data_IF_353255869109
#
_entry.id   IF_353255869109
#
_cell.length_a   1.000
_cell.length_b   1.000
_cell.length_c   1.000
_cell.angle_alpha   90.00
_cell.angle_beta   90.00
_cell.angle_gamma   90.00
#
_symmetry.space_group_name_H-M   'P 1'
#
loop_
_entity.id
_entity.type
_entity.pdbx_description
1 polymer ?
#
# COMPACT_ATOMS: atom_id res chain seq x y z
N UNK A 1 27.32 -0.40 13.52
CA UNK A 1 27.80 0.97 13.26
C UNK A 1 27.03 2.32 12.69
N UNK A 2 26.30 1.97 10.92
CA UNK A 2 25.95 3.08 9.82
C UNK A 2 24.52 3.08 10.84
N UNK A 3 23.26 2.52 11.65
CA UNK A 3 22.51 2.72 12.45
C UNK A 3 22.75 4.08 13.36
N UNK A 4 24.10 3.75 14.27
CA UNK A 4 23.75 4.74 15.23
C UNK A 4 24.21 6.21 14.55
N UNK A 5 24.91 6.04 13.85
CA UNK A 5 25.61 7.60 13.15
C UNK A 5 24.53 8.09 12.06
N UNK A 6 23.51 7.50 11.50
CA UNK A 6 22.13 7.94 10.91
C UNK A 6 21.72 8.40 12.29
N UNK A 7 20.97 7.44 13.19
CA UNK A 7 20.24 8.03 14.57
C UNK A 7 20.86 9.70 15.21
N UNK A 8 22.75 9.58 15.73
CA UNK A 8 22.96 10.87 15.59
C UNK A 8 23.05 11.78 14.48
N UNK A 9 23.38 12.00 13.24
CA UNK A 9 23.17 12.66 12.31
C UNK A 9 21.51 13.09 12.28
N UNK A 10 20.58 12.28 12.22
CA UNK A 10 19.30 13.02 12.40
C UNK A 10 19.05 13.96 13.81
N UNK A 11 19.49 13.64 14.61
CA UNK A 11 19.28 14.63 15.43
C UNK A 11 20.42 15.78 15.72
N UNK A 12 21.96 15.67 15.18
CA UNK A 12 22.53 17.01 15.31
C UNK A 12 22.84 17.67 14.02
N UNK A 13 22.35 17.26 12.69
CA UNK A 13 22.31 18.32 11.29
C UNK A 13 21.20 18.48 11.14
N UNK A 14 21.02 19.44 10.30
CA UNK A 14 19.96 20.48 9.98
C UNK A 14 19.54 19.08 9.03
N UNK A 15 18.07 19.27 8.35
CA UNK A 15 17.53 18.45 7.67
C UNK A 15 18.24 18.40 6.54
N UNK A 16 18.34 19.23 6.19
CA UNK A 16 19.04 19.43 4.55
C UNK A 16 20.44 18.86 3.96
N UNK A 17 21.27 18.95 5.42
CA UNK A 17 22.70 18.74 5.05
C UNK A 17 22.35 16.98 4.94
N UNK A 18 21.47 16.58 6.45
CA UNK A 18 21.35 15.01 6.99
C UNK A 18 20.48 14.94 4.95
N UNK A 19 20.02 14.85 4.44
CA UNK A 19 19.45 14.24 2.82
C UNK A 19 21.16 14.37 2.07
N UNK A 20 21.39 15.62 2.28
CA UNK A 20 22.50 15.33 0.92
C UNK A 20 23.55 13.97 1.27
N UNK A 21 23.98 14.14 2.99
CA UNK A 21 24.73 12.85 3.13
C UNK A 21 23.74 11.32 2.49
N UNK A 22 22.89 11.18 2.53
CA UNK A 22 21.95 10.04 1.85
C UNK A 22 22.23 10.04 0.66
N UNK A 23 22.01 11.26 0.25
CA UNK A 23 22.08 11.40 -1.74
C UNK A 23 23.27 11.03 -1.92
N UNK A 24 24.48 11.52 -1.65
CA UNK A 24 26.04 11.17 -1.81
C UNK A 24 26.12 9.45 -1.19
N UNK A 25 25.59 9.11 -0.78
CA UNK A 25 25.89 7.76 0.26
C UNK A 25 26.82 7.39 0.90
N UNK A 26 27.18 8.49 1.93
CA UNK A 26 27.82 8.52 3.07
C UNK A 26 27.30 7.91 4.27
N UNK A 27 26.03 8.26 4.19
CA UNK A 27 24.90 7.58 4.83
C UNK A 27 23.92 6.53 4.94
N UNK A 28 24.27 4.65 4.78
CA UNK A 28 23.52 3.99 4.21
C UNK A 28 22.28 4.26 5.47
N UNK A 29 20.98 4.53 4.55
CA UNK A 29 20.13 3.64 5.44
C UNK A 29 19.53 2.52 5.84
N UNK A 30 19.83 2.16 6.80
CA UNK A 30 19.73 0.59 7.20
C UNK A 30 18.14 0.44 7.55
N UNK A 31 17.71 -0.60 7.24
CA UNK A 31 16.01 -0.91 7.73
C UNK A 31 15.66 -0.75 9.31
N UNK A 32 16.91 -0.72 10.52
CA UNK A 32 16.69 -0.56 11.90
C UNK A 32 16.67 0.46 12.05
N UNK A 33 17.55 1.44 11.30
CA UNK A 33 16.84 3.05 11.12
C UNK A 33 15.85 3.66 10.94
N UNK A 34 15.44 3.21 9.62
CA UNK A 34 13.98 3.14 9.33
C UNK A 34 12.69 3.11 10.14
N UNK A 35 12.97 1.58 10.91
CA UNK A 35 12.20 1.41 11.85
C UNK A 35 11.71 2.10 12.83
N UNK A 36 12.73 2.60 13.65
CA UNK A 36 13.06 3.38 14.38
C UNK A 36 12.46 4.98 13.71
N UNK A 37 13.15 5.41 13.24
CA UNK A 37 12.36 6.56 12.26
C UNK A 37 10.57 6.49 12.24
N UNK A 38 10.11 5.19 11.59
CA UNK A 38 8.99 5.50 11.91
C UNK A 38 8.12 5.52 13.22
N UNK A 39 8.84 5.07 14.31
CA UNK A 39 8.12 5.39 15.80
C UNK A 39 8.43 6.39 15.98
N UNK A 40 8.84 7.53 15.23
CA UNK A 40 8.46 9.09 15.55
C UNK A 40 7.55 9.83 15.84
N UNK A 41 7.39 10.79 16.13
CA UNK A 41 5.63 11.47 15.91
C UNK A 41 5.31 12.02 14.55
N UNK A 42 4.37 12.31 14.49
CA UNK A 42 3.97 12.17 13.19
C UNK A 42 3.94 14.21 13.07
N UNK A 43 4.46 15.04 13.41
CA UNK A 43 4.87 16.12 13.87
C UNK A 43 5.05 16.47 12.27
N UNK A 44 4.88 18.00 11.49
CA UNK A 44 5.34 18.28 10.44
C UNK A 44 6.63 18.05 9.61
N UNK A 45 7.31 18.79 10.71
CA UNK A 45 8.79 18.51 10.71
C UNK A 45 9.25 16.86 10.51
N UNK A 46 8.79 16.11 11.21
CA UNK A 46 9.37 14.42 11.40
C UNK A 46 8.30 14.18 10.33
N UNK A 47 6.99 14.39 9.82
CA UNK A 47 6.37 13.49 8.75
C UNK A 47 7.52 14.22 7.05
N UNK A 48 7.69 14.97 7.06
CA UNK A 48 8.73 15.69 5.94
C UNK A 48 9.66 15.20 5.95
N UNK A 49 10.40 14.58 6.98
CA UNK A 49 11.15 13.80 6.97
C UNK A 49 11.36 12.45 6.80
N UNK A 50 10.42 11.72 7.21
CA UNK A 50 10.24 10.22 6.96
C UNK A 50 9.80 10.67 5.24
N UNK A 51 8.80 11.27 4.62
CA UNK A 51 8.59 11.52 3.14
C UNK A 51 9.98 11.32 2.61
N UNK A 52 10.84 12.57 2.95
CA UNK A 52 11.96 13.12 2.42
C UNK A 52 13.18 11.47 2.17
N UNK A 53 12.80 10.79 3.47
CA UNK A 53 13.86 9.89 3.25
C UNK A 53 13.00 8.36 2.69
N UNK A 54 11.94 8.16 2.74
CA UNK A 54 10.95 7.15 1.49
C UNK A 54 11.36 7.46 0.53
N UNK A 55 11.53 8.71 -0.01
CA UNK A 55 11.47 9.01 -1.49
C UNK A 55 13.11 8.64 -2.42
N UNK A 56 13.97 8.16 -1.23
CA UNK A 56 15.06 7.95 -1.99
C UNK A 56 15.54 6.46 -1.04
N UNK A 57 14.20 5.68 -0.59
CA UNK A 57 14.74 4.18 -0.25
C UNK A 57 14.27 3.77 -1.92
N UNK A 58 15.23 2.03 -0.88
CA UNK A 58 15.04 1.20 -2.36
C UNK A 58 13.17 0.31 -2.37
N UNK A 59 12.72 0.74 -3.61
CA UNK A 59 11.26 0.37 -3.78
C UNK A 59 11.48 -1.55 -2.13
N UNK A 60 11.65 -2.14 -2.22
CA UNK A 60 11.49 -3.47 -1.52
C UNK A 60 11.85 -2.85 0.51
N UNK A 61 12.57 -2.42 0.64
CA UNK A 61 12.71 -1.34 1.75
C UNK A 61 11.01 -0.73 1.87
N UNK A 62 10.58 -0.02 0.80
CA UNK A 62 9.57 1.01 1.04
C UNK A 62 7.95 0.48 1.35
N UNK A 63 7.80 -0.77 1.21
CA UNK A 63 6.76 -1.68 0.44
C UNK A 63 6.79 -2.45 2.60
N UNK A 64 7.66 -2.48 3.07
CA UNK A 64 8.22 -2.91 4.41
C UNK A 64 7.71 -2.03 5.64
N UNK A 65 7.85 -0.64 5.27
CA UNK A 65 7.87 0.36 6.13
C UNK A 65 6.17 0.78 6.08
N UNK A 66 5.38 0.66 4.97
CA UNK A 66 3.98 0.91 4.86
C UNK A 66 3.70 -0.11 5.70
N UNK A 67 3.79 -1.06 5.78
CA UNK A 67 3.11 -1.83 6.95
C UNK A 67 3.39 -1.51 8.71
N UNK A 68 4.62 -0.50 8.56
CA UNK A 68 5.03 -0.39 10.30
C UNK A 68 4.35 1.14 10.39
N UNK A 69 4.06 1.65 9.60
CA UNK A 69 3.81 3.46 9.71
C UNK A 69 1.91 3.33 9.69
N UNK A 70 1.97 3.73 10.76
CA UNK A 70 0.21 4.08 11.15
C UNK A 70 0.37 5.26 10.45
N UNK A 71 -0.43 5.55 9.22
CA UNK A 71 -0.46 6.65 8.35
C UNK A 71 -1.07 6.57 7.57
N UNK A 72 -2.09 7.37 7.08
CA UNK A 72 -3.14 7.86 5.91
C UNK A 72 -2.59 7.31 4.65
N UNK A 73 -1.18 7.79 4.33
CA UNK A 73 -0.49 7.63 3.11
C UNK A 73 0.03 5.76 2.68
N UNK A 74 0.24 5.52 3.53
CA UNK A 74 0.95 3.99 3.91
C UNK A 74 -0.88 3.11 3.45
N UNK A 75 -1.91 3.50 4.05
CA UNK A 75 -2.93 2.75 3.52
C UNK A 75 -3.24 2.90 2.30
N UNK A 76 -3.21 4.24 1.98
CA UNK A 76 -3.22 4.34 0.50
C UNK A 76 -2.68 3.73 -0.61
N UNK A 77 -0.92 3.82 -0.01
CA UNK A 77 0.38 3.13 -0.81
C UNK A 77 -0.42 1.33 -1.41
N UNK A 78 -1.40 0.68 0.11
CA UNK A 78 -1.44 -0.40 0.21
C UNK A 78 -2.80 -0.78 -0.47
N UNK A 79 -3.53 0.07 -0.98
CA UNK A 79 -4.85 -0.40 -1.53
C UNK A 79 -4.30 -0.51 -2.90
N UNK A 80 -3.77 0.59 -3.27
CA UNK A 80 -3.40 0.94 -4.70
C UNK A 80 -2.75 -0.16 -5.34
N UNK A 81 -1.95 -0.86 -4.23
CA UNK A 81 -0.85 -2.28 -4.69
C UNK A 81 -1.75 -3.19 -4.79
N UNK A 82 -2.81 -3.30 -4.08
CA UNK A 82 -3.61 -4.17 -3.88
C UNK A 82 -4.63 -4.42 -4.99
N UNK A 83 -5.32 -3.15 -5.23
CA UNK A 83 -6.05 -3.30 -6.86
C UNK A 83 -5.22 -2.99 -8.33
N UNK A 84 -4.25 -3.10 -7.64
CA UNK A 84 -3.64 -3.45 -9.31
C UNK A 84 -3.12 -4.72 -9.55
N UNK A 85 -2.89 -5.31 -8.35
CA UNK A 85 -2.62 -6.52 -8.76
C UNK A 85 -3.38 -7.86 -8.62
N UNK A 86 -4.63 -7.31 -8.30
CA UNK A 86 -6.04 -7.66 -8.78
C UNK A 86 -6.55 -7.81 -9.86
N UNK A 87 -6.32 -6.63 -10.60
CA UNK A 87 -6.81 -5.98 -11.77
C UNK A 87 -6.04 -6.99 -12.53
N UNK A 88 -4.72 -6.76 -12.70
CA UNK A 88 -3.35 -7.96 -13.43
C UNK A 88 -3.65 -9.14 -12.92
N UNK A 89 -3.91 -9.54 -11.88
CA UNK A 89 -4.70 -11.23 -11.76
C UNK A 89 -5.62 -11.96 -12.97
N UNK A 90 -6.48 -10.88 -12.57
CA UNK A 90 -7.48 -10.87 -13.44
C UNK A 90 -7.23 -11.10 -14.78
N UNK A 91 -6.75 -10.48 -15.35
CA UNK A 91 -6.33 -9.93 -16.61
C UNK A 91 -5.70 -11.03 -17.32
N UNK A 92 -4.82 -11.81 -16.64
CA UNK A 92 -4.34 -12.86 -16.57
C UNK A 92 -4.99 -13.87 -16.37
N UNK A 93 -6.10 -14.22 -15.70
CA UNK A 93 -7.34 -15.62 -15.33
C UNK A 93 -8.30 -15.66 -16.23
N UNK A 94 -8.41 -14.44 -17.54
CA UNK A 94 -9.22 -14.58 -18.73
C UNK A 94 -9.15 -14.89 -19.61
N UNK A 95 -7.93 -15.99 -20.01
CA UNK A 95 -7.18 -17.08 -20.04
C UNK A 95 -7.21 -18.27 -19.62
N UNK A 96 -7.99 -18.62 -18.52
CA UNK A 96 -8.08 -20.09 -17.77
C UNK A 96 -9.50 -19.85 -17.75
N UNK A 97 -9.95 -21.11 -18.11
CA UNK A 97 -11.33 -21.84 -17.83
C UNK A 97 -11.91 -21.86 -16.23
N UNK A 98 -13.23 -20.88 -16.46
CA UNK A 98 -14.13 -20.58 -15.23
C UNK A 98 -14.68 -21.86 -14.98
N UNK A 99 -13.82 -22.75 -13.52
CA UNK A 99 -14.84 -23.70 -13.04
C UNK A 99 -15.03 -23.55 -11.42
N UNK A 100 -16.13 -23.51 -11.09
CA UNK A 100 -17.38 -23.74 -11.07
C UNK A 100 -17.75 -24.16 -9.87
N UNK A 101 -18.34 -23.24 -8.97
CA UNK A 101 -18.90 -23.21 -7.93
C UNK A 101 -20.20 -22.75 -7.26
N UNK A 102 -21.28 -23.00 -7.44
CA UNK A 102 -22.39 -22.05 -7.20
C UNK A 102 -22.72 -21.99 -6.23
N UNK A 103 -22.51 -21.16 -5.05
CA UNK A 103 -23.25 -20.95 -4.33
C UNK A 103 -24.22 -20.13 -4.45
N UNK A 104 -25.73 -20.71 -3.43
CA UNK A 104 -26.71 -20.64 -3.70
C UNK A 104 -27.85 -19.61 -2.94
N UNK A 105 -27.58 -18.34 -3.52
CA UNK A 105 -28.52 -17.02 -3.21
C UNK A 105 -28.66 -15.81 -3.65
N UNK A 106 -28.45 -15.93 -5.14
CA UNK A 106 -28.76 -14.55 -6.45
C UNK A 106 -28.99 -15.39 -7.33
N UNK A 107 -30.16 -15.08 -8.32
CA UNK A 107 -30.60 -15.51 -9.40
C UNK A 107 -31.20 -14.43 -10.35
N UNK A 108 -30.74 -13.06 -10.43
CA UNK A 108 -30.91 -12.17 -11.46
C UNK A 108 -31.29 -13.11 -12.43
N UNK A 109 -32.55 -13.08 -13.08
CA UNK A 109 -33.46 -13.64 -14.43
C UNK A 109 -32.58 -13.14 -15.76
N UNK A 110 -31.59 -12.07 -15.32
CA UNK A 110 -30.94 -11.53 -16.44
C UNK A 110 -29.17 -12.20 -16.58
N UNK A 111 -29.27 -13.33 -17.21
CA UNK A 111 -28.16 -13.50 -17.80
C UNK A 111 -26.26 -12.76 -17.76
N UNK A 112 -26.92 -12.23 -17.90
CA UNK A 112 -25.55 -11.05 -18.10
C UNK A 112 -25.11 -10.48 -16.74
N UNK A 113 -26.30 -9.93 -16.31
CA UNK A 113 -25.93 -9.82 -14.86
C UNK A 113 -25.81 -11.15 -13.86
N UNK A 114 -26.22 -12.26 -13.99
CA UNK A 114 -25.62 -13.46 -13.74
C UNK A 114 -24.50 -13.70 -13.54
N UNK A 115 -23.72 -13.36 -14.60
CA UNK A 115 -22.48 -13.53 -15.33
C UNK A 115 -21.51 -12.37 -14.38
N UNK A 116 -22.09 -11.06 -14.16
CA UNK A 116 -21.63 -10.34 -13.54
C UNK A 116 -21.53 -10.53 -11.76
N UNK A 117 -22.71 -10.70 -11.30
CA UNK A 117 -22.62 -11.23 -10.00
C UNK A 117 -21.31 -12.66 -9.81
N UNK A 118 -21.32 -13.36 -10.88
CA UNK A 118 -20.34 -14.73 -10.59
C UNK A 118 -19.26 -13.91 -10.55
N UNK A 119 -18.70 -13.68 -11.31
CA UNK A 119 -16.82 -13.05 -11.56
C UNK A 119 -17.12 -11.97 -10.22
N UNK A 120 -17.83 -10.93 -9.67
CA UNK A 120 -17.75 -10.17 -8.52
C UNK A 120 -17.26 -11.18 -7.46
N UNK A 121 -18.54 -11.98 -7.29
CA UNK A 121 -18.37 -13.37 -6.50
C UNK A 121 -17.26 -13.90 -6.18
N UNK A 122 -16.48 -14.35 -7.06
CA UNK A 122 -15.24 -14.87 -7.64
C UNK A 122 -14.35 -13.91 -7.23
N UNK A 123 -14.29 -12.88 -7.34
CA UNK A 123 -13.22 -11.62 -6.77
C UNK A 123 -13.08 -11.50 -5.11
N UNK A 124 -14.55 -11.84 -4.47
CA UNK A 124 -14.86 -11.37 -3.27
C UNK A 124 -14.55 -12.34 -2.39
N UNK A 125 -13.81 -13.73 -2.96
CA UNK A 125 -13.42 -15.05 -2.92
C UNK A 125 -12.64 -15.15 -1.67
N UNK A 126 -12.34 -14.29 -0.26
CA UNK A 126 -11.37 -14.44 -0.08
C UNK A 126 -11.48 -13.65 1.86
N UNK A 127 -10.77 -13.89 2.79
CA UNK A 127 -10.91 -13.02 4.03
C UNK A 127 -10.01 -11.86 3.30
N UNK A 128 -10.74 -10.56 4.51
CA UNK A 128 -10.49 -9.45 3.83
C UNK A 128 -8.59 -9.17 4.23
N UNK A 129 -7.61 -9.14 3.78
CA UNK A 129 -6.00 -9.41 4.28
C UNK A 129 -5.89 -8.16 5.10
N UNK A 130 -6.83 -7.33 5.21
CA UNK A 130 -6.01 -5.92 5.86
C UNK A 130 -7.00 -6.12 7.19
N UNK A 131 -8.35 -7.02 7.71
CA UNK A 131 -9.00 -7.18 9.25
C UNK A 131 -7.81 -7.58 10.19
N UNK A 132 -6.83 -8.20 9.94
CA UNK A 132 -5.92 -8.91 10.55
C UNK A 132 -4.46 -7.95 10.97
N UNK A 133 -4.43 -6.90 10.29
CA UNK A 133 -3.16 -5.51 9.95
C UNK A 133 -3.56 -4.06 11.07
N UNK A 134 -3.07 -4.56 12.30
CA UNK A 134 -3.06 -3.59 13.32
C UNK A 134 -2.80 -1.86 13.08
N UNK A 135 -1.83 -2.03 12.23
CA UNK A 135 -1.66 -0.95 11.62
C UNK A 135 -2.44 -0.36 10.53
N UNK A 136 -3.19 -0.69 10.06
CA UNK A 136 -3.93 -0.47 8.84
C UNK A 136 -5.22 -0.45 8.88
N UNK A 137 -6.19 0.40 8.89
CA UNK A 137 -7.58 0.77 8.70
C UNK A 137 -8.41 0.13 7.85
N UNK A 138 -9.06 -0.71 7.89
CA UNK A 138 -9.51 -1.58 6.78
C UNK A 138 -10.32 -0.77 6.14
N UNK A 139 -11.47 -0.29 6.48
CA UNK A 139 -12.40 0.78 6.10
C UNK A 139 -11.79 1.99 5.20
N UNK A 140 -10.99 2.47 5.76
CA UNK A 140 -10.25 3.49 4.88
C UNK A 140 -9.34 2.61 3.53
N UNK A 141 -8.93 1.67 4.08
CA UNK A 141 -8.39 0.75 2.79
C UNK A 141 -9.37 0.54 1.70
N UNK A 142 -10.51 -0.14 2.11
CA UNK A 142 -11.46 -0.46 1.28
C UNK A 142 -12.18 0.79 0.41
N UNK A 143 -12.79 2.43 1.32
CA UNK A 143 -13.14 2.99 0.24
C UNK A 143 -11.81 3.90 -0.39
N UNK A 144 -10.61 3.54 -0.25
CA UNK A 144 -9.33 3.90 -1.18
C UNK A 144 -9.36 3.15 -2.29
N UNK A 145 -9.29 1.86 -1.91
CA UNK A 145 -9.62 0.43 -3.32
C UNK A 145 -10.75 1.13 -4.12
N UNK A 146 -12.09 1.06 -3.23
CA UNK A 146 -12.93 1.56 -4.29
C UNK A 146 -12.72 3.29 -5.07
N UNK A 147 -12.22 3.99 -4.82
CA UNK A 147 -12.02 5.04 -5.63
C UNK A 147 -10.76 4.76 -6.52
N UNK A 148 -9.73 4.28 -6.61
CA UNK A 148 -8.45 3.55 -7.51
C UNK A 148 -9.31 2.85 -8.69
N UNK A 149 -10.08 1.96 -8.16
CA UNK A 149 -10.99 1.24 -8.99
C UNK A 149 -11.76 2.09 -9.68
N UNK A 150 -12.31 2.74 -9.60
CA UNK A 150 -12.93 3.40 -10.71
C UNK A 150 -12.12 4.69 -11.50
N UNK A 151 -10.89 4.64 -10.88
CA UNK A 151 -10.02 5.78 -11.52
C UNK A 151 -9.42 5.13 -12.52
N UNK A 152 -8.63 3.41 -12.22
CA UNK A 152 -8.26 2.50 -13.37
C UNK A 152 -9.41 2.21 -13.97
N UNK A 153 -10.44 1.38 -14.32
CA UNK A 153 -11.76 1.16 -15.14
C UNK A 153 -12.41 3.00 -15.87
N UNK A 154 -11.75 3.94 -14.99
CA UNK A 154 -11.86 5.35 -16.23
C UNK A 154 -13.28 5.68 -15.60
N UNK A 155 -13.93 5.66 -15.06
CA UNK A 155 -15.50 5.44 -14.19
C UNK A 155 -15.26 6.94 -13.35
N UNK A 156 -14.33 7.65 -13.22
CA UNK A 156 -14.02 9.15 -12.53
C UNK A 156 -14.23 10.13 -13.25
N UNK A 157 -15.76 10.79 -12.62
CA UNK A 157 -16.05 12.12 -13.31
C UNK A 157 -14.90 13.02 -13.61
N UNK A 158 -14.18 13.64 -14.72
CA UNK A 158 -13.62 15.18 -14.05
C UNK A 158 -14.04 15.88 -13.44
#
# INVERSE_FOLDING_TARGET
YHTLFAVFAVRCLPHHTFLQYIDHGFLQLTETFVSRLMTLDNSDANERLKFSILKRLPEPMVKRIYHMWDHPVSSASISRDYVKTLLEKHNKNKGLAFMGTDKPGFRPEFVPLTYLAKILSDIEEGPNPFEEQENVDARFVEETALKQTLILLGFERK
#
